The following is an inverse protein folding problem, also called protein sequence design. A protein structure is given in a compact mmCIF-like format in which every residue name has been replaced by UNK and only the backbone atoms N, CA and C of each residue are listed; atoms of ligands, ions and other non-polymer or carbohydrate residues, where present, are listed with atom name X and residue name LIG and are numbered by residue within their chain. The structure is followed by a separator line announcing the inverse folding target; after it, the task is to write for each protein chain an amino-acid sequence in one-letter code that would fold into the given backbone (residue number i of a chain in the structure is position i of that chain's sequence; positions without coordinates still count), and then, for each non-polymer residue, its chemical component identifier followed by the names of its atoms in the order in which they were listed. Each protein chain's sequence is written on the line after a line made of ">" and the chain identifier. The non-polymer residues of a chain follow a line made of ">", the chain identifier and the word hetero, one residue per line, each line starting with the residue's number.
data_IF_215744215027
#
_entry.id   IF_215744215027
#
_cell.length_a   1.000
_cell.length_b   1.000
_cell.length_c   1.000
_cell.angle_alpha   90.00
_cell.angle_beta   90.00
_cell.angle_gamma   90.00
#
_symmetry.space_group_name_H-M   'P 1'
#
loop_
_entity.id
_entity.type
_entity.pdbx_description
1 polymer ?
#
# COMPACT_ATOMS: atom_id res chain seq x y z
N UNK A 1 -19.94 -17.89 3.83
CA UNK A 1 -21.30 -18.56 4.76
C UNK A 1 -21.23 -18.53 6.51
N UNK A 2 -20.42 -17.89 7.21
CA UNK A 2 -20.18 -17.58 8.69
C UNK A 2 -21.36 -17.27 9.02
N UNK A 3 -22.01 -17.72 9.78
CA UNK A 3 -23.42 -17.13 11.05
C UNK A 3 -22.57 -16.48 12.32
N UNK A 4 -21.20 -16.34 12.45
CA UNK A 4 -20.90 -15.82 13.33
C UNK A 4 -19.82 -14.68 13.19
N UNK A 5 -19.27 -13.65 13.87
CA UNK A 5 -18.77 -12.54 13.45
C UNK A 5 -17.31 -13.46 12.95
N UNK A 6 -16.43 -12.87 11.80
CA UNK A 6 -15.49 -13.48 11.36
C UNK A 6 -14.21 -12.27 10.80
N UNK A 7 -13.29 -12.60 11.81
CA UNK A 7 -11.86 -11.94 11.09
C UNK A 7 -11.27 -11.86 10.16
N UNK A 8 -11.05 -11.00 9.29
CA UNK A 8 -10.84 -11.26 7.49
C UNK A 8 -10.47 -10.33 6.87
N UNK A 9 -9.63 -10.61 5.88
CA UNK A 9 -9.60 -9.90 4.82
C UNK A 9 -9.87 -10.75 3.35
N UNK A 10 -10.17 -9.76 2.31
CA UNK A 10 -10.89 -10.33 1.01
C UNK A 10 -9.24 -10.46 0.07
N UNK A 11 -9.11 -9.06 -0.24
CA UNK A 11 -8.02 -8.97 -1.33
C UNK A 11 -6.81 -8.07 -0.94
N UNK A 12 -6.55 -7.68 -1.16
CA UNK A 12 -4.93 -6.96 -0.34
C UNK A 12 -4.53 -5.87 -1.58
N UNK A 13 -5.61 -4.99 -2.21
CA UNK A 13 -4.97 -3.73 -3.27
C UNK A 13 -4.54 -2.61 -2.31
N UNK A 14 -2.87 -2.78 -2.20
CA UNK A 14 -1.82 -1.99 -1.54
C UNK A 14 -1.56 -0.93 -2.63
N UNK A 15 -1.26 0.22 -2.16
CA UNK A 15 -0.96 1.52 -2.60
C UNK A 15 -0.03 2.34 -2.49
N UNK A 16 1.54 2.47 -3.58
CA UNK A 16 2.19 3.45 -3.02
C UNK A 16 1.97 4.78 -3.71
N UNK A 17 1.90 5.60 -3.02
CA UNK A 17 2.19 7.11 -3.65
C UNK A 17 3.35 7.87 -3.46
N UNK A 18 3.65 8.46 -4.55
CA UNK A 18 5.17 9.11 -4.44
C UNK A 18 4.39 10.57 -5.19
N UNK A 19 4.66 11.62 -3.49
CA UNK A 19 4.60 12.63 -3.30
C UNK A 19 5.75 13.77 -4.52
N UNK A 20 5.02 15.30 -4.57
CA UNK A 20 6.08 16.35 -5.42
C UNK A 20 7.40 16.92 -4.69
N UNK A 21 6.74 16.16 -3.55
CA UNK A 21 8.29 16.42 -2.76
C UNK A 21 9.21 15.15 -2.19
N UNK A 22 8.75 13.71 -3.21
CA UNK A 22 9.51 12.67 -2.53
C UNK A 22 11.23 12.42 -2.79
N UNK A 23 12.17 11.64 -2.88
CA UNK A 23 12.95 11.67 -2.92
C UNK A 23 13.20 10.27 -3.99
N UNK A 24 13.24 10.47 -5.08
CA UNK A 24 12.95 9.71 -6.30
C UNK A 24 13.38 8.58 -6.27
N UNK A 25 15.01 8.24 -5.59
CA UNK A 25 15.62 7.19 -5.34
C UNK A 25 14.78 6.55 -4.48
N UNK A 26 14.68 7.14 -3.50
CA UNK A 26 14.47 6.00 -1.99
C UNK A 26 12.54 5.46 -3.08
N UNK A 27 11.58 6.09 -3.65
CA UNK A 27 10.86 6.13 -3.98
C UNK A 27 10.62 4.98 -5.27
N UNK A 28 11.63 5.07 -6.10
CA UNK A 28 11.90 3.64 -6.56
C UNK A 28 12.45 2.06 -6.46
N UNK A 29 13.16 2.51 -5.46
CA UNK A 29 13.57 1.45 -4.45
C UNK A 29 12.31 0.78 -3.87
N UNK A 30 11.91 1.42 -3.17
CA UNK A 30 10.51 0.78 -2.60
C UNK A 30 9.77 0.41 -3.55
N UNK A 31 9.47 1.06 -4.80
CA UNK A 31 8.25 1.14 -5.36
C UNK A 31 8.48 -0.64 -6.19
N UNK A 32 9.73 -0.61 -6.89
CA UNK A 32 10.50 -1.85 -7.05
C UNK A 32 10.36 -3.23 -6.19
N UNK A 33 11.24 -3.00 -4.99
CA UNK A 33 11.04 -3.87 -3.95
C UNK A 33 9.46 -4.29 -3.17
N UNK A 34 8.51 -3.16 -3.56
CA UNK A 34 6.93 -3.72 -2.89
C UNK A 34 6.65 -4.29 -3.76
N UNK A 35 6.81 -4.66 -5.43
CA UNK A 35 6.20 -4.79 -5.88
C UNK A 35 6.72 -6.30 -6.89
N UNK A 36 8.03 -6.40 -7.32
CA UNK A 36 8.87 -7.14 -7.68
C UNK A 36 9.65 -8.27 -6.93
N UNK A 37 9.97 -7.68 -5.56
CA UNK A 37 10.37 -8.93 -4.54
C UNK A 37 9.28 -10.18 -4.25
N UNK A 38 7.66 -9.77 -4.35
CA UNK A 38 7.33 -11.08 -4.46
C UNK A 38 5.91 -10.59 -4.81
N UNK A 39 5.60 -10.97 -5.68
CA UNK A 39 4.13 -10.16 -5.99
C UNK A 39 3.04 -10.90 -5.36
N UNK A 40 2.90 -12.53 -5.65
CA UNK A 40 1.95 -13.51 -4.97
C UNK A 40 1.68 -12.98 -3.47
N UNK A 41 1.78 -12.15 -3.13
CA UNK A 41 1.42 -11.49 -1.31
C UNK A 41 0.45 -10.04 -1.27
N UNK A 42 -0.44 -10.60 -0.48
CA UNK A 42 -1.26 -9.50 0.09
C UNK A 42 -0.54 -8.24 0.32
N UNK A 43 0.43 -8.19 0.64
CA UNK A 43 1.27 -7.09 0.76
C UNK A 43 1.94 -6.38 0.15
N UNK A 44 2.16 -6.78 -1.18
CA UNK A 44 3.00 -5.80 -2.39
C UNK A 44 1.87 -4.93 -2.68
N UNK A 45 2.44 -3.96 -3.44
CA UNK A 45 1.52 -2.58 -4.37
C UNK A 45 0.78 -3.51 -5.55
N UNK A 46 -0.02 -2.76 -5.87
CA UNK A 46 -1.01 -3.23 -6.98
C UNK A 46 -1.09 -1.96 -7.51
N UNK A 47 -0.95 -1.02 -6.84
CA UNK A 47 -1.24 0.65 -7.20
C UNK A 47 -0.19 1.14 -7.18
N UNK A 48 0.60 2.09 -8.17
CA UNK A 48 2.05 3.11 -8.06
C UNK A 48 0.98 4.52 -8.47
N UNK A 49 1.06 5.18 -7.38
CA UNK A 49 -0.21 6.85 -7.73
C UNK A 49 1.36 7.42 -7.84
N UNK A 50 0.97 8.52 -8.34
CA UNK A 50 2.12 9.84 -8.95
C UNK A 50 1.96 11.10 -9.00
N UNK A 51 2.56 11.55 -7.95
CA UNK A 51 2.39 13.23 -8.17
C UNK A 51 2.69 14.16 -9.43
N UNK A 52 1.85 14.55 -10.43
CA UNK A 52 2.10 15.04 -11.58
C UNK A 52 3.39 15.62 -11.77
N UNK A 53 3.75 16.61 -10.41
CA UNK A 53 4.61 17.30 -10.96
C UNK A 53 6.28 16.58 -11.01
N UNK A 54 6.52 15.79 -10.68
CA UNK A 54 7.04 14.69 -10.72
C UNK A 54 7.26 13.65 -11.99
N UNK A 55 6.13 13.45 -12.14
CA UNK A 55 5.85 11.93 -13.13
C UNK A 55 6.91 12.29 -14.43
N UNK A 56 7.15 13.27 -14.82
CA UNK A 56 7.86 13.24 -16.26
C UNK A 56 9.30 12.41 -15.76
N UNK A 57 9.94 13.13 -14.59
CA UNK A 57 10.98 12.97 -14.25
C UNK A 57 11.42 10.97 -13.80
N UNK A 58 9.51 10.95 -12.70
CA UNK A 58 10.16 9.76 -12.14
C UNK A 58 9.36 8.39 -12.75
N UNK A 59 8.94 8.39 -13.66
CA UNK A 59 7.93 7.24 -14.50
C UNK A 59 8.65 6.81 -15.19
N UNK A 60 9.97 7.53 -16.13
CA UNK A 60 10.84 6.38 -17.04
C UNK A 60 11.63 5.81 -16.48
N UNK A 61 12.31 6.02 -15.46
CA UNK A 61 13.19 5.25 -14.95
C UNK A 61 13.02 4.06 -14.30
N UNK A 62 12.38 4.42 -13.13
CA UNK A 62 10.81 3.24 -12.65
C UNK A 62 10.10 2.47 -13.29
N UNK A 63 9.51 2.45 -14.24
CA UNK A 63 9.12 1.84 -15.59
C UNK A 63 9.68 1.10 -16.31
N UNK A 64 11.15 1.46 -16.25
CA UNK A 64 12.43 0.99 -17.36
C UNK A 64 12.64 -0.49 -16.29
N UNK A 65 13.04 -0.10 -15.09
CA UNK A 65 13.20 -1.28 -13.89
C UNK A 65 12.44 -1.91 -13.36
N UNK A 66 10.83 -1.64 -13.87
CA UNK A 66 9.54 -2.72 -13.44
C UNK A 66 9.86 -3.68 -14.62
N UNK A 67 9.95 -3.16 -15.74
CA UNK A 67 9.65 -4.12 -17.17
C UNK A 67 11.17 -5.18 -16.88
N UNK A 68 12.70 -4.38 -16.78
CA UNK A 68 13.71 -5.24 -16.40
C UNK A 68 13.66 -6.12 -15.52
N UNK A 69 12.56 -6.01 -14.41
CA UNK A 69 12.37 -7.46 -13.51
C UNK A 69 10.55 -8.13 -14.10
N UNK A 70 10.44 -8.03 -15.15
CA UNK A 70 9.56 -8.78 -15.79
C UNK A 70 8.02 -8.34 -15.52
N UNK A 71 7.84 -6.84 -15.33
CA UNK A 71 7.06 -6.49 -14.48
C UNK A 71 5.59 -6.06 -15.60
N UNK A 72 5.07 -6.64 -15.84
CA UNK A 72 3.71 -5.50 -16.66
C UNK A 72 3.03 -4.31 -16.00
N UNK A 73 3.08 -3.13 -16.94
CA UNK A 73 2.74 -1.86 -16.35
C UNK A 73 1.84 -1.21 -17.21
N UNK A 74 0.62 -1.77 -16.60
CA UNK A 74 -0.74 -0.70 -16.68
C UNK A 74 -0.92 0.53 -16.29
N UNK A 75 -0.91 1.76 -17.40
CA UNK A 75 -0.74 2.94 -16.85
C UNK A 75 -1.99 4.15 -17.05
N UNK A 76 -2.74 4.89 -16.72
CA UNK A 76 -3.58 5.78 -17.13
C UNK A 76 -3.11 6.60 -18.49
N UNK A 77 -3.87 7.11 -19.22
CA UNK A 77 -3.70 8.01 -20.25
C UNK A 77 -2.85 8.76 -20.58
N UNK A 78 -2.25 9.64 -19.04
CA UNK A 78 -1.61 10.56 -18.88
C UNK A 78 -0.07 10.02 -18.70
N UNK A 79 0.35 9.03 -17.97
CA UNK A 79 1.55 8.34 -17.56
C UNK A 79 1.73 7.56 -18.63
N UNK A 80 1.20 6.95 -19.72
CA UNK A 80 1.12 6.47 -20.87
C UNK A 80 1.81 7.75 -22.13
N UNK A 81 1.30 8.65 -22.03
CA UNK A 81 2.01 10.08 -22.95
C UNK A 81 3.16 10.28 -22.41
N UNK A 82 3.06 10.60 -21.42
CA UNK A 82 4.70 10.92 -20.27
C UNK A 82 5.69 9.79 -20.77
N UNK A 83 5.71 8.35 -20.74
CA UNK A 83 6.38 7.37 -21.23
C UNK A 83 6.58 7.06 -22.29
N UNK A 84 5.37 7.02 -23.37
CA UNK A 84 5.94 7.02 -24.72
C UNK A 84 7.31 8.23 -25.50
N UNK A 85 6.79 9.24 -24.59
CA UNK A 85 7.88 10.40 -25.51
C UNK A 85 8.92 10.40 -24.89
N UNK A 86 9.26 9.72 -23.50
CA UNK A 86 10.50 9.75 -22.98
C UNK A 86 11.43 8.22 -23.31
N UNK A 87 10.60 7.79 -23.37
CA UNK A 87 10.98 6.07 -23.66
C UNK A 87 9.91 5.33 -24.96
N UNK A 88 10.01 5.78 -25.99
CA UNK A 88 9.20 5.35 -26.96
C UNK A 88 9.07 3.29 -27.39
N UNK A 89 10.46 2.65 -26.54
CA UNK A 89 10.39 1.67 -27.11
C UNK A 89 9.86 0.48 -25.72
N UNK A 90 9.78 1.20 -24.10
CA UNK A 90 8.45 0.85 -23.33
C UNK A 90 7.53 0.26 -24.00
N UNK A 91 6.47 -0.71 -23.72
CA UNK A 91 5.81 -1.50 -23.74
C UNK A 91 5.02 -1.05 -22.55
N UNK A 92 3.49 -0.28 -22.54
CA UNK A 92 2.85 0.03 -21.35
C UNK A 92 1.33 0.27 -21.98
N UNK A 93 0.70 -0.81 -20.70
CA UNK A 93 -0.60 -1.64 -21.57
C UNK A 93 -1.65 -0.10 -20.95
N UNK A 94 -2.50 0.04 -21.43
CA UNK A 94 -3.84 1.13 -20.40
C UNK A 94 -4.41 0.48 -19.61
N UNK A 95 -4.19 1.23 -18.25
CA UNK A 95 -4.53 0.74 -17.32
C UNK A 95 -6.60 1.15 -17.24
N UNK A 96 -7.39 -0.16 -16.95
CA UNK A 96 -8.90 -0.17 -16.80
C UNK A 96 -9.44 0.63 -15.45
N UNK A 97 -10.32 0.93 -15.40
CA UNK A 97 -10.55 1.05 -14.07
C UNK A 97 -10.42 0.14 -12.77
N UNK A 98 -10.68 -1.21 -13.35
CA UNK A 98 -11.34 -2.31 -12.58
C UNK A 98 -9.48 -2.89 -12.65
N UNK A 99 -8.75 -2.42 -13.58
CA UNK A 99 -7.14 -2.79 -12.80
C UNK A 99 -6.79 -1.89 -11.58
N UNK A 100 -7.23 -0.76 -11.28
CA UNK A 100 -7.06 -0.35 -9.84
C UNK A 100 -7.57 -0.76 -8.54
N UNK A 101 -8.73 -1.67 -8.84
CA UNK A 101 -9.26 -2.34 -8.19
C UNK A 101 -9.15 -3.87 -7.88
N UNK A 102 -8.17 -4.10 -8.44
CA UNK A 102 -7.55 -5.27 -8.53
C UNK A 102 -6.49 -5.89 -8.03
N UNK A 103 -6.25 -6.75 -7.28
CA UNK A 103 -5.38 -7.93 -6.66
C UNK A 103 -4.79 -8.62 -7.34
N UNK A 104 -3.53 -8.30 -8.23
CA UNK A 104 -3.42 -9.06 -9.80
C UNK A 104 -2.18 -10.38 -9.04
N UNK A 105 -1.97 -10.29 -7.76
CA UNK A 105 -0.67 -11.51 -7.14
C UNK A 105 0.25 -12.06 -8.04
N UNK A 106 0.40 -10.76 -9.19
CA UNK A 106 1.47 -11.38 -10.29
C UNK A 106 2.50 -10.00 -10.66
N UNK A 107 3.36 -9.95 -11.21
CA UNK A 107 4.11 -9.32 -11.25
C UNK A 107 3.55 -8.55 -12.49
N UNK A 108 2.47 -7.77 -12.18
CA UNK A 108 1.16 -6.57 -12.71
C UNK A 108 1.52 -5.29 -12.07
N UNK A 109 1.11 -4.27 -12.09
CA UNK A 109 1.65 -3.38 -11.25
C UNK A 109 0.67 -1.77 -12.40
N UNK A 110 -0.57 -1.35 -11.41
CA UNK A 110 -1.11 -0.28 -12.12
C UNK A 110 -0.48 1.10 -11.62
N UNK A 111 -0.80 2.07 -12.95
CA UNK A 111 -0.15 3.87 -12.23
C UNK A 111 -1.08 4.26 -12.89
N UNK A 112 -0.86 5.31 -11.81
CA UNK A 112 -1.70 6.24 -11.76
C UNK A 112 -1.43 7.82 -11.41
N UNK A 113 -1.79 9.02 -12.41
CA UNK A 113 -1.23 10.66 -12.04
C UNK A 113 -2.30 11.04 -11.40
N UNK A 114 -2.13 12.08 -10.48
CA UNK A 114 -3.16 13.01 -9.56
C UNK A 114 -1.68 13.99 -9.55
N UNK A 115 -2.84 15.01 -9.08
CA UNK A 115 -2.54 16.44 -9.44
C UNK A 115 -2.14 16.84 -7.62
N UNK A 116 -2.78 16.12 -6.61
CA UNK A 116 -2.02 16.59 -5.04
C UNK A 116 -2.48 15.66 -4.25
N UNK A 117 -1.81 15.94 -3.51
CA UNK A 117 -2.31 15.29 -1.98
C UNK A 117 -3.69 14.37 -1.91
N UNK A 118 -4.42 15.44 -1.61
CA UNK A 118 -5.92 14.88 -1.57
C UNK A 118 -6.37 13.75 -2.79
N UNK A 119 -6.03 14.74 -4.08
CA UNK A 119 -6.73 13.34 -4.83
C UNK A 119 -5.85 11.96 -4.36
N UNK A 120 -4.69 11.63 -3.78
CA UNK A 120 -4.38 10.34 -3.94
C UNK A 120 -4.65 10.03 -2.19
N UNK A 121 -5.07 10.69 -2.02
CA UNK A 121 -5.69 10.26 -0.55
C UNK A 121 -7.34 9.53 -0.98
N UNK A 122 -7.91 10.25 -1.75
CA UNK A 122 -9.06 10.00 -2.25
C UNK A 122 -8.91 8.46 -3.29
N UNK A 123 -8.08 8.25 -4.06
CA UNK A 123 -7.40 7.53 -4.94
C UNK A 123 -6.96 6.30 -3.95
N UNK A 124 -6.22 6.25 -2.98
CA UNK A 124 -6.13 5.23 -1.80
C UNK A 124 -7.09 4.65 -1.28
N UNK A 125 -8.49 5.61 -0.87
CA UNK A 125 -9.08 5.37 -0.27
C UNK A 125 -10.64 4.70 -1.31
N UNK A 126 -10.51 5.06 -2.33
CA UNK A 126 -11.44 4.54 -3.25
C UNK A 126 -10.84 3.11 -3.86
N UNK A 127 -9.45 2.76 -3.85
CA UNK A 127 -9.18 1.60 -4.46
C UNK A 127 -7.87 0.66 -3.76
N UNK A 128 -7.96 1.10 -2.52
CA UNK A 128 -6.94 0.20 -1.34
C UNK A 128 -8.12 -0.51 -1.10
N UNK A 129 -7.78 -2.00 -0.21
CA UNK A 129 -8.70 -3.04 0.33
C UNK A 129 -8.58 -2.54 2.15
N UNK A 130 -8.24 -1.65 2.62
CA UNK A 130 -7.64 -1.52 3.72
C UNK A 130 -6.72 -2.17 4.35
N UNK A 131 -5.97 -2.89 3.00
CA UNK A 131 -4.50 -3.58 3.98
C UNK A 131 -3.37 -2.97 4.16
N UNK A 132 -2.67 -1.91 3.52
CA UNK A 132 -1.40 -1.56 3.76
C UNK A 132 -1.13 -0.33 2.52
N UNK A 133 -0.91 1.00 3.22
CA UNK A 133 -1.03 1.70 1.88
C UNK A 133 0.70 2.57 2.08
N UNK A 134 1.46 3.55 1.41
CA UNK A 134 2.26 4.22 2.09
C UNK A 134 2.61 5.46 1.14
N UNK A 135 3.03 6.42 1.31
CA UNK A 135 3.24 7.62 1.34
C UNK A 135 4.58 7.74 0.75
N UNK A 136 5.73 7.72 -0.31
CA UNK A 136 7.27 8.41 -0.23
C UNK A 136 6.70 10.18 0.02
N UNK A 137 7.48 11.04 0.90
CA UNK A 137 7.49 12.43 0.67
C UNK A 137 8.65 12.71 1.67
N UNK A 138 9.14 13.96 1.26
CA UNK A 138 10.04 14.67 2.16
C UNK A 138 9.59 15.77 3.31
N UNK A 139 8.33 15.93 2.76
CA UNK A 139 7.23 16.61 3.70
C UNK A 139 6.47 15.99 4.56
N UNK A 140 6.76 16.67 5.83
CA UNK A 140 6.45 16.39 7.09
C UNK A 140 4.68 16.09 7.14
N UNK A 141 4.32 18.10 6.86
CA UNK A 141 2.73 17.66 6.55
C UNK A 141 1.79 16.91 5.67
N UNK A 142 2.68 17.05 4.92
CA UNK A 142 2.01 15.69 3.94
C UNK A 142 1.72 14.59 4.60
N UNK A 143 3.01 13.71 4.36
CA UNK A 143 3.42 12.69 5.59
C UNK A 143 2.08 12.39 6.45
N UNK A 144 2.08 13.19 7.51
CA UNK A 144 1.65 13.06 8.85
C UNK A 144 -0.12 13.35 8.40
N UNK A 145 -0.38 14.55 7.24
CA UNK A 145 -1.81 14.13 6.91
C UNK A 145 -2.09 13.06 6.38
N UNK A 146 -1.63 12.54 5.32
CA UNK A 146 -1.56 10.91 4.63
C UNK A 146 -2.19 9.90 5.75
N UNK A 147 -1.12 9.81 6.87
CA UNK A 147 -0.74 8.75 8.09
C UNK A 147 -2.13 8.50 8.78
N UNK A 148 -2.61 10.17 9.22
CA UNK A 148 -3.97 10.58 9.79
C UNK A 148 -5.16 9.85 8.58
N UNK A 149 -5.18 10.26 7.63
CA UNK A 149 -6.63 10.00 6.87
C UNK A 149 -6.60 8.80 6.21
N UNK A 150 -5.64 8.34 5.81
CA UNK A 150 -6.15 6.71 5.19
C UNK A 150 -6.92 5.87 6.13
N UNK A 151 -7.50 5.70 5.33
CA UNK A 151 -8.19 4.51 6.68
C UNK A 151 -8.02 2.98 6.06
N UNK A 152 -6.86 2.64 6.20
CA UNK A 152 -6.21 1.17 6.26
C UNK A 152 -5.67 0.20 7.60
N UNK A 153 -5.54 -0.69 7.27
CA UNK A 153 -4.76 -1.55 8.65
C UNK A 153 -3.37 -0.48 9.00
N UNK A 154 -2.69 -0.61 8.03
CA UNK A 154 -1.70 -0.30 8.04
C UNK A 154 -1.16 0.95 7.39
N UNK A 155 -0.34 2.04 7.53
CA UNK A 155 -0.31 3.22 7.08
C UNK A 155 1.41 3.75 7.11
N UNK A 156 1.97 4.04 5.67
CA UNK A 156 3.59 3.86 6.32
C UNK A 156 4.15 5.37 5.66
N UNK A 157 5.32 5.81 6.02
CA UNK A 157 6.07 7.00 5.53
C UNK A 157 7.60 6.61 5.15
N UNK A 158 7.68 6.69 3.81
CA UNK A 158 8.78 6.66 3.30
C UNK A 158 9.32 4.84 3.94
N UNK A 159 8.53 4.13 3.86
CA UNK A 159 8.47 2.68 4.21
C UNK A 159 7.81 1.70 2.86
N UNK A 160 7.94 0.52 2.95
CA UNK A 160 7.35 -0.69 2.24
C UNK A 160 5.95 -1.47 2.25
N UNK A 161 5.02 -1.23 1.55
CA UNK A 161 3.71 -1.98 2.46
C UNK A 161 4.41 -3.58 2.49
N UNK A 162 4.89 -3.95 2.37
CA UNK A 162 5.72 -5.59 2.43
C UNK A 162 6.45 -5.27 4.30
N UNK A 163 6.77 -4.57 4.60
CA UNK A 163 6.96 -4.81 6.46
C UNK A 163 5.30 -4.60 6.79
N UNK A 164 3.99 -5.47 6.22
CA UNK A 164 2.95 -5.90 6.66
C UNK A 164 3.07 -7.33 7.28
N UNK A 165 3.79 -7.95 8.06
CA UNK A 165 3.92 -9.13 8.63
C UNK A 165 4.18 -9.12 9.80
N UNK A 166 3.32 -10.00 10.26
CA UNK A 166 3.90 -10.61 12.05
C UNK A 166 4.81 -10.95 12.36
N UNK A 167 5.74 -11.12 11.86
CA UNK A 167 7.46 -11.14 12.26
C UNK A 167 7.97 -9.97 12.67
N UNK A 168 7.64 -8.98 11.12
CA UNK A 168 8.48 -7.50 10.80
C UNK A 168 7.88 -7.02 12.19
N UNK A 169 6.42 -6.85 12.32
CA UNK A 169 5.75 -6.22 13.92
C UNK A 169 6.35 -6.93 15.41
N UNK A 170 7.14 -8.03 15.27
CA UNK A 170 7.54 -8.45 16.50
C UNK A 170 6.54 -9.52 17.05
N UNK A 171 5.34 -9.78 16.24
CA UNK A 171 4.35 -10.24 16.86
C UNK A 171 4.40 -11.62 17.21
N UNK A 172 5.92 -12.48 17.07
CA UNK A 172 6.34 -14.01 16.62
C UNK A 172 5.44 -14.92 16.28
N UNK A 173 4.53 -14.75 15.35
CA UNK A 173 3.62 -15.11 14.38
C UNK A 173 2.77 -14.30 13.58
N UNK A 174 2.27 -15.12 12.48
CA UNK A 174 1.18 -14.64 12.03
C UNK A 174 0.15 -15.29 11.49
N UNK A 175 -0.66 -15.38 12.23
CA UNK A 175 -2.01 -16.20 11.89
C UNK A 175 -2.96 -16.18 10.70
N UNK A 176 -3.08 -14.40 10.45
CA UNK A 176 -4.31 -13.83 9.72
C UNK A 176 -3.53 -12.55 9.51
N UNK A 177 -4.48 -11.74 8.94
CA UNK A 177 -4.51 -10.23 9.05
C UNK A 177 -5.75 -9.78 8.61
N UNK A 178 -6.02 -8.66 9.01
CA UNK A 178 -7.42 -8.14 9.23
C UNK A 178 -7.68 -7.16 8.83
N UNK A 179 -8.38 -6.80 7.79
CA UNK A 179 -9.00 -5.24 7.17
C UNK A 179 -10.29 -4.95 7.67
N UNK A 180 -11.27 -5.61 9.00
CA UNK A 180 -12.18 -5.21 9.57
C UNK A 180 -11.49 -4.02 10.57
N UNK A 181 -12.67 -3.64 11.07
CA UNK A 181 -12.36 -2.12 12.10
C UNK A 181 -13.05 -3.23 13.66
N UNK A 182 -13.34 -4.29 13.24
CA UNK A 182 -13.99 -4.55 14.52
C UNK A 182 -13.14 -5.85 14.91
N UNK A 183 -12.29 -5.74 16.23
CA UNK A 183 -11.75 -6.56 16.78
C UNK A 183 -9.97 -6.09 16.19
N UNK A 184 -9.50 -7.42 16.18
CA UNK A 184 -8.13 -7.15 15.12
C UNK A 184 -7.89 -6.70 13.92
N UNK A 185 -6.96 -5.77 14.10
CA UNK A 185 -6.82 -5.07 12.75
C UNK A 185 -5.11 -5.04 12.21
N UNK A 186 -4.97 -5.12 10.97
CA UNK A 186 -3.67 -5.58 10.40
C UNK A 186 -2.66 -7.09 10.98
N UNK A 187 -1.74 -6.98 10.97
CA UNK A 187 -0.85 -8.70 11.18
C UNK A 187 -1.79 -9.30 12.33
N UNK A 188 -2.21 -10.62 12.73
CA UNK A 188 -2.58 -10.92 14.31
C UNK A 188 -1.84 -12.04 14.30
N UNK A 189 -0.93 -11.93 15.92
CA UNK A 189 -0.54 -12.92 16.35
C UNK A 189 -1.00 -13.80 17.55
N UNK A 190 -0.28 -14.09 18.35
CA UNK A 190 -1.25 -15.14 19.35
C UNK A 190 -2.24 -14.44 20.20
N UNK A 191 -1.67 -12.80 20.42
CA UNK A 191 -1.96 -11.99 21.24
C UNK A 191 -4.04 -11.18 20.76
N UNK A 192 -3.90 -11.48 19.77
CA UNK A 192 -4.95 -11.21 19.16
C UNK A 192 -5.87 -12.63 19.21
N UNK A 193 -5.66 -13.93 19.25
CA UNK A 193 -6.54 -14.92 19.17
C UNK A 193 -6.81 -14.95 20.72
N UNK A 194 -6.56 -14.33 21.76
CA UNK A 194 -6.95 -14.38 23.63
C UNK A 194 -7.42 -13.61 23.88
N UNK A 195 -8.00 -13.61 25.00
CA UNK A 195 -8.70 -12.60 25.72
C UNK A 195 -8.35 -12.30 27.14
N UNK A 196 -8.85 -11.37 27.68
CA UNK A 196 -8.31 -11.18 28.90
C UNK A 196 -8.65 -10.49 30.22
N UNK A 197 -8.52 -10.94 31.63
CA UNK A 197 -9.48 -10.77 32.53
C UNK A 197 -8.02 -9.95 34.11
N UNK A 198 -9.35 -8.97 34.62
CA UNK A 198 -8.66 -8.67 34.93
C UNK A 198 -8.32 -9.19 36.35
N UNK A 199 -7.57 -9.24 37.29
CA UNK A 199 -7.25 -9.38 38.79
C UNK A 199 -6.81 -8.69 39.35
N UNK A 200 -7.63 -7.98 40.22
CA UNK A 200 -7.63 -7.23 41.19
C UNK A 200 -7.53 -7.73 42.95
N UNK A 201 -6.09 -7.01 43.24
CA UNK A 201 -5.61 -7.82 44.80
C UNK A 201 -5.62 -6.80 45.88
N UNK A 202 -6.96 -6.32 46.59
CA UNK A 202 -7.26 -5.65 47.63
C UNK A 202 -7.22 -5.74 49.18
N UNK A 203 -6.49 -4.77 50.17
CA UNK A 203 -6.63 -5.26 51.11
C UNK A 203 -7.91 -4.34 51.99
N UNK A 204 -8.96 -4.40 51.98
CA UNK A 204 -10.09 -3.51 52.25
C UNK A 204 -10.49 -2.25 51.75
N UNK A 205 -10.12 -2.10 50.57
CA UNK A 205 -10.51 -0.73 50.07
C UNK A 205 -11.55 -0.28 49.76
N UNK A 206 -12.88 0.55 50.31
CA UNK A 206 -14.29 1.12 50.00
C UNK A 206 -14.57 1.87 49.06
N UNK A 207 -15.72 1.62 48.33
CA UNK A 207 -15.92 3.21 47.52
C UNK A 207 -17.53 3.73 48.19
#
# INVERSE_FOLDING_TARGET
>A
HSRIPVIKHYKGVCNLYVDSKANLDLARKIAITAKCGRPGVCNAIENLIVHREIASEFLPETVNALTDANCEVRADSEARSILKDARPSLTVGEATEEDFHTEFLDLILAIKIVDSLEDAIDAVNLYGSGHSDAIVTTDKPAAERFLAVIDTSTVYWNASTRFTDGFEFGLGSEIGISTDRLHARGPMGLRELCTYKYQVRGNGQTK
#
